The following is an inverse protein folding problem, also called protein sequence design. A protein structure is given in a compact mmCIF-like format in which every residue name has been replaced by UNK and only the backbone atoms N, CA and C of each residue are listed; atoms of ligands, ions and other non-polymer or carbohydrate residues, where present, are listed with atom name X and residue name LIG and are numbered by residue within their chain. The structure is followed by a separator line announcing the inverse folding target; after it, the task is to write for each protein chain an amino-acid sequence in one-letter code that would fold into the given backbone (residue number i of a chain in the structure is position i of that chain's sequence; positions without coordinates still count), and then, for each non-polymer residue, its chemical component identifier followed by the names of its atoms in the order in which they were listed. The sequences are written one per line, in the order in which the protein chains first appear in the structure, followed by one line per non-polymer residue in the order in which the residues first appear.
data_IF_247572811946
#
_entry.id   IF_247572811946
#
_cell.length_a   1.000
_cell.length_b   1.000
_cell.length_c   1.000
_cell.angle_alpha   90.00
_cell.angle_beta   90.00
_cell.angle_gamma   90.00
#
_symmetry.space_group_name_H-M   'P 1'
#
loop_
_entity.id
_entity.type
_entity.pdbx_description
1 polymer ?
#
# COMPACT_ATOMS: atom_id res chain seq x y z
N UNK A 1 23.76 -7.37 -8.99
CA UNK A 1 23.56 -8.97 -8.99
C UNK A 1 22.65 -8.83 -7.61
N UNK A 2 21.27 -9.54 -7.77
CA UNK A 2 20.39 -9.54 -6.18
C UNK A 2 20.98 -10.55 -5.44
N UNK A 3 21.26 -10.87 -4.37
CA UNK A 3 21.25 -11.85 -3.55
C UNK A 3 20.02 -12.74 -3.59
N UNK A 4 20.26 -13.94 -3.81
CA UNK A 4 18.96 -15.07 -4.12
C UNK A 4 18.00 -14.79 -2.64
N UNK A 5 19.09 -14.99 -1.48
CA UNK A 5 18.78 -15.10 -0.12
C UNK A 5 17.99 -13.58 0.21
N UNK A 6 17.85 -12.58 -0.34
CA UNK A 6 17.18 -11.42 -0.32
C UNK A 6 15.73 -11.24 -0.71
N UNK A 7 15.60 -12.11 -2.17
CA UNK A 7 14.30 -12.17 -2.35
C UNK A 7 13.47 -13.56 -2.06
N UNK A 8 14.25 -14.56 -1.61
CA UNK A 8 13.48 -15.62 -0.71
C UNK A 8 13.00 -15.00 0.57
N UNK A 9 13.62 -14.44 1.36
CA UNK A 9 13.59 -13.59 2.90
C UNK A 9 11.95 -13.10 2.30
N UNK A 10 11.96 -12.00 1.61
CA UNK A 10 11.06 -11.30 0.43
C UNK A 10 9.91 -11.82 0.31
N UNK A 11 9.89 -13.19 -0.31
CA UNK A 11 9.44 -13.64 -0.65
C UNK A 11 8.31 -14.66 0.61
N UNK A 12 9.33 -14.70 1.62
CA UNK A 12 8.41 -15.27 3.14
C UNK A 12 7.38 -14.15 3.49
N UNK A 13 8.24 -13.17 3.61
CA UNK A 13 7.65 -11.94 4.43
C UNK A 13 6.02 -11.93 3.43
N UNK A 14 6.20 -11.83 2.39
CA UNK A 14 4.88 -11.30 1.24
C UNK A 14 3.74 -12.72 2.00
N UNK A 15 4.26 -13.89 1.88
CA UNK A 15 3.29 -14.95 2.00
C UNK A 15 2.55 -14.97 3.82
N UNK A 16 3.96 -14.14 4.68
CA UNK A 16 3.41 -14.60 5.89
C UNK A 16 2.32 -13.12 6.24
N UNK A 17 2.60 -12.49 5.67
CA UNK A 17 1.84 -11.28 5.52
C UNK A 17 0.01 -11.26 4.87
N UNK A 18 0.21 -11.99 3.92
CA UNK A 18 -0.97 -12.68 3.04
C UNK A 18 -2.00 -13.28 4.42
N UNK A 19 -0.89 -14.50 5.07
CA UNK A 19 -1.42 -15.09 5.68
C UNK A 19 -2.19 -14.56 6.79
N UNK A 20 -2.19 -13.78 7.51
CA UNK A 20 -1.97 -12.54 8.65
C UNK A 20 -3.33 -12.03 7.54
N UNK A 21 -3.59 -10.75 6.83
CA UNK A 21 -4.60 -10.34 6.30
C UNK A 21 -5.35 -11.55 5.83
N UNK A 22 -5.25 -12.53 5.76
CA UNK A 22 -6.97 -14.11 5.17
C UNK A 22 -7.52 -14.22 6.59
N UNK A 23 -6.70 -14.42 7.56
CA UNK A 23 -7.05 -14.62 8.69
C UNK A 23 -8.03 -13.93 10.00
N UNK A 24 -6.92 -12.58 9.62
CA UNK A 24 -8.02 -11.39 10.32
C UNK A 24 -9.04 -10.77 9.16
N UNK A 25 -9.23 -11.27 8.10
CA UNK A 25 -10.21 -10.91 7.24
C UNK A 25 -11.94 -11.80 7.38
N UNK A 26 -11.35 -13.21 7.42
CA UNK A 26 -12.09 -14.08 8.34
C UNK A 26 -12.44 -14.18 9.33
N UNK A 27 -12.05 -13.58 10.37
CA UNK A 27 -12.11 -13.38 11.97
C UNK A 27 -12.77 -12.24 12.10
N UNK A 28 -12.87 -11.18 11.26
CA UNK A 28 -13.12 -9.57 11.66
C UNK A 28 -14.21 -9.45 10.66
N UNK A 29 -13.55 -8.69 10.02
CA UNK A 29 -14.27 -7.83 8.18
C UNK A 29 -13.01 -7.72 7.88
N UNK A 30 -13.61 -7.54 6.29
CA UNK A 30 -12.46 -6.71 5.07
C UNK A 30 -12.19 -5.11 5.65
N UNK A 31 -13.32 -4.77 6.06
CA UNK A 31 -13.00 -3.53 6.37
C UNK A 31 -12.70 -2.86 7.67
N UNK A 32 -11.99 -3.83 8.77
CA UNK A 32 -11.52 -3.96 9.71
C UNK A 32 -9.96 -2.99 9.61
N UNK A 33 -9.70 -2.27 10.84
CA UNK A 33 -8.53 -1.22 10.62
C UNK A 33 -7.16 -2.45 10.30
N UNK A 34 -6.99 -3.53 10.98
CA UNK A 34 -6.36 -4.54 10.99
C UNK A 34 -6.38 -5.10 9.58
N UNK A 35 -7.43 -5.77 9.18
CA UNK A 35 -7.10 -6.11 7.62
C UNK A 35 -6.78 -4.83 6.74
N UNK A 36 -7.24 -3.55 6.93
CA UNK A 36 -6.89 -2.70 6.37
C UNK A 36 -5.06 -2.62 6.21
N UNK A 37 -4.93 -2.38 7.49
CA UNK A 37 -3.19 -2.06 7.62
C UNK A 37 -2.46 -3.53 7.00
N UNK A 38 -3.02 -4.78 7.12
CA UNK A 38 -2.11 -5.96 6.42
C UNK A 38 -2.07 -6.03 5.07
N UNK A 39 -3.58 -5.38 4.50
CA UNK A 39 -3.24 -4.89 2.97
C UNK A 39 -2.09 -4.11 2.32
N UNK A 40 -1.95 -2.87 3.27
CA UNK A 40 -1.23 -2.15 2.69
C UNK A 40 0.29 -2.26 3.15
N UNK A 41 0.94 -2.81 4.17
CA UNK A 41 1.81 -3.54 4.88
C UNK A 41 2.05 -4.87 3.16
N UNK A 42 1.43 -5.66 2.83
CA UNK A 42 1.20 -6.55 1.91
C UNK A 42 1.45 -6.03 0.77
N UNK A 43 1.44 -5.00 0.35
CA UNK A 43 1.37 -4.21 -0.74
C UNK A 43 2.84 -3.49 -1.27
N UNK A 44 3.12 -3.09 0.08
CA UNK A 44 4.56 -2.68 0.26
C UNK A 44 5.54 -3.78 0.42
N UNK A 45 5.27 -4.97 0.30
CA UNK A 45 6.27 -6.26 0.13
C UNK A 45 6.15 -6.39 -1.46
N UNK A 46 5.21 -5.99 -1.82
CA UNK A 46 5.05 -6.86 -3.54
C UNK A 46 5.86 -5.80 -4.20
N UNK A 47 5.25 -4.40 -3.53
CA UNK A 47 6.20 -3.12 -4.40
C UNK A 47 7.44 -3.34 -4.44
N UNK A 48 8.50 -4.06 -3.08
CA UNK A 48 9.78 -4.01 -3.31
C UNK A 48 10.19 -5.16 -3.84
N UNK A 49 8.90 -6.24 -3.80
CA UNK A 49 9.53 -7.61 -4.42
C UNK A 49 9.43 -7.24 -6.20
N UNK A 50 8.82 -6.43 -6.62
CA UNK A 50 8.59 -5.74 -8.05
C UNK A 50 9.73 -5.01 -8.45
N UNK A 51 10.10 -3.97 -7.72
CA UNK A 51 11.47 -3.23 -7.95
C UNK A 51 12.57 -4.11 -7.78
N UNK A 52 12.48 -5.06 -7.21
CA UNK A 52 13.78 -6.41 -7.17
C UNK A 52 13.72 -7.13 -8.46
N UNK A 53 12.34 -7.06 -9.34
CA UNK A 53 12.55 -8.49 -10.12
C UNK A 53 12.38 -7.06 -11.51
N UNK A 54 11.87 -6.47 -11.65
CA UNK A 54 11.95 -6.10 -13.04
C UNK A 54 12.73 -4.24 -12.89
N UNK A 55 13.35 -4.18 -12.10
CA UNK A 55 13.99 -2.41 -12.41
C UNK A 55 12.83 -1.35 -12.58
N UNK A 56 12.16 -0.12 -11.63
CA UNK A 56 11.69 0.52 -11.43
C UNK A 56 11.00 0.70 -13.03
N UNK A 57 10.33 -0.15 -13.64
CA UNK A 57 9.46 0.25 -14.60
C UNK A 57 7.94 -0.71 -13.76
N UNK A 58 7.01 0.94 -13.39
CA UNK A 58 5.55 1.41 -13.42
C UNK A 58 5.51 1.33 -11.84
N UNK A 59 4.64 2.79 -12.47
CA UNK A 59 3.18 2.92 -11.12
C UNK A 59 2.49 1.96 -10.72
N UNK A 60 2.51 1.08 -9.41
CA UNK A 60 1.53 0.29 -9.24
C UNK A 60 0.13 0.79 -9.41
N UNK A 61 -0.87 -0.29 -9.33
CA UNK A 61 -2.81 -0.34 -9.44
C UNK A 61 -2.75 0.60 -7.79
N UNK A 62 -1.57 0.01 -6.89
CA UNK A 62 -2.05 0.98 -5.77
C UNK A 62 -1.23 2.49 -5.26
N UNK A 63 -0.02 2.28 -5.94
CA UNK A 63 0.45 3.23 -6.25
C UNK A 63 -0.55 4.65 -7.01
N UNK A 64 -0.70 4.24 -7.69
CA UNK A 64 -2.21 4.95 -9.06
C UNK A 64 -3.20 5.50 -7.75
N UNK A 65 -3.68 4.19 -6.81
CA UNK A 65 -4.79 4.79 -5.75
C UNK A 65 -4.67 5.36 -5.17
N UNK A 66 -3.63 5.58 -4.32
CA UNK A 66 -2.82 6.20 -3.25
C UNK A 66 -2.32 7.74 -3.57
N UNK A 67 -2.19 7.61 -5.37
CA UNK A 67 -1.97 9.30 -5.87
C UNK A 67 -3.52 9.61 -6.04
N UNK A 68 -4.49 8.96 -6.16
CA UNK A 68 -6.17 9.05 -6.64
C UNK A 68 -6.63 9.38 -4.78
N UNK A 69 -5.70 9.21 -4.21
CA UNK A 69 -6.77 9.35 -2.63
C UNK A 69 -5.92 10.22 -1.93
N UNK A 70 -4.01 10.61 -1.81
CA UNK A 70 -3.75 11.93 -1.93
C UNK A 70 -4.54 13.21 -2.24
N UNK A 71 -4.63 13.37 -3.75
CA UNK A 71 -5.47 14.25 -4.55
C UNK A 71 -6.73 14.27 -4.02
N UNK A 72 -7.69 13.55 -3.35
CA UNK A 72 -8.93 13.62 -2.65
C UNK A 72 -8.68 14.55 -1.46
N UNK A 73 -7.25 14.09 -0.43
CA UNK A 73 -7.10 14.13 0.78
C UNK A 73 -6.35 15.73 1.20
N UNK A 74 -6.06 16.08 0.37
CA UNK A 74 -5.24 17.28 0.36
C UNK A 74 -5.83 18.87 -0.19
N UNK A 75 -7.49 18.83 -0.46
CA UNK A 75 -7.92 20.09 -1.09
C UNK A 75 -8.97 20.72 0.71
N UNK A 76 -9.05 20.60 1.67
CA UNK A 76 -9.52 21.40 2.43
C UNK A 76 -8.12 21.92 3.14
N UNK A 77 -8.24 23.02 2.90
CA UNK A 77 -7.88 24.39 3.65
C UNK A 77 -7.29 25.59 2.56
N UNK A 78 -9.13 26.44 2.05
CA UNK A 78 -8.98 27.72 1.78
C UNK A 78 -10.30 27.91 1.81
N UNK A 79 -10.45 28.39 2.82
CA UNK A 79 -12.59 28.84 3.07
C UNK A 79 -11.87 30.39 3.73
N UNK A 80 -12.55 31.27 2.80
CA UNK A 80 -12.98 32.95 3.27
C UNK A 80 -12.00 33.53 3.37
N UNK A 81 -11.80 34.89 2.11
CA UNK A 81 -11.58 36.08 2.69
C UNK A 81 -11.79 36.80 1.05
N UNK A 82 -13.18 37.30 1.14
CA UNK A 82 -12.95 38.99 0.28
C UNK A 82 -14.48 38.66 -0.22
N UNK A 83 -14.97 38.88 0.89
CA UNK A 83 -16.28 40.09 1.09
C UNK A 83 -16.13 41.26 2.03
N UNK A 84 -16.43 42.66 1.43
CA UNK A 84 -16.03 43.67 1.90
C UNK A 84 -15.20 44.51 1.26
N UNK A 85 -14.46 45.36 0.12
CA UNK A 85 -15.21 46.33 0.10
C UNK A 85 -15.08 47.06 -1.44
#
# INVERSE_FOLDING_TARGET
MIEPLQKEELILKINKKREEMISAAGSKSYTSNEVVKYSQELDELLNQFQEMEWGHRSATPFTKLVTRVATWGFSQQTQHAAADH
#
